data_IF_132507426207
#
_entry.id   IF_132507426207
#
_cell.length_a   1.000
_cell.length_b   1.000
_cell.length_c   1.000
_cell.angle_alpha   90.00
_cell.angle_beta   90.00
_cell.angle_gamma   90.00
#
_symmetry.space_group_name_H-M   'P 1'
#
loop_
_entity.id
_entity.type
_entity.pdbx_description
1 polymer ?
#
# COMPACT_ATOMS: atom_id res chain seq x y z
N UNK A 1 5.73 11.64 -6.58
CA UNK A 1 6.00 10.35 -6.51
C UNK A 1 4.74 9.27 -6.18
N UNK A 2 5.01 7.65 -6.56
CA UNK A 2 4.12 6.68 -6.32
C UNK A 2 4.15 5.45 -5.54
N UNK A 3 3.73 5.40 -4.75
CA UNK A 3 3.22 4.13 -3.70
C UNK A 3 2.93 3.04 -4.30
N UNK A 4 3.66 1.96 -4.50
CA UNK A 4 2.87 0.55 -4.67
C UNK A 4 2.92 -0.28 -3.58
N UNK A 5 1.19 -1.08 -3.96
CA UNK A 5 0.91 -2.04 -2.69
C UNK A 5 0.42 -3.26 -3.42
N UNK A 6 0.99 -4.10 -3.02
CA UNK A 6 0.91 -5.85 -3.69
C UNK A 6 0.49 -6.30 -2.83
N UNK A 7 -0.01 -7.26 -2.47
CA UNK A 7 -0.68 -8.58 -1.48
C UNK A 7 0.06 -9.67 -1.04
N UNK A 8 0.90 -9.55 -0.43
CA UNK A 8 1.84 -10.93 -0.34
C UNK A 8 1.48 -12.39 -0.35
N UNK A 9 0.07 -12.46 -0.28
CA UNK A 9 -1.09 -14.00 0.03
C UNK A 9 -1.29 -13.77 -1.58
N UNK A 10 -1.46 -12.74 -2.35
CA UNK A 10 -1.98 -13.24 -3.83
C UNK A 10 -3.41 -12.99 -3.38
N UNK A 11 -3.92 -12.68 -2.65
CA UNK A 11 -5.57 -12.31 -2.36
C UNK A 11 -5.76 -10.96 -3.18
N UNK A 12 -6.24 -10.84 -4.21
CA UNK A 12 -7.07 -9.99 -4.91
C UNK A 12 -8.04 -9.68 -3.95
N UNK A 13 -8.91 -10.14 -3.41
CA UNK A 13 -10.14 -9.49 -2.53
C UNK A 13 -9.49 -8.69 -1.78
N UNK A 14 -8.61 -8.83 -0.98
CA UNK A 14 -7.51 -7.85 0.09
C UNK A 14 -7.67 -6.61 -0.43
N UNK A 15 -6.90 -6.65 -2.08
CA UNK A 15 -6.58 -5.74 -2.84
C UNK A 15 -7.39 -4.84 -3.50
N UNK A 16 -8.86 -5.33 -3.71
CA UNK A 16 -9.85 -4.20 -3.79
C UNK A 16 -10.33 -3.45 -2.73
N UNK A 17 -10.56 -4.51 -1.79
CA UNK A 17 -11.30 -4.23 -0.48
C UNK A 17 -10.33 -2.85 0.08
N UNK A 18 -8.96 -2.95 0.11
CA UNK A 18 -8.32 -1.89 0.47
C UNK A 18 -8.48 -0.76 -0.46
N UNK A 19 -8.46 -0.86 -1.89
CA UNK A 19 -8.52 0.56 -2.76
C UNK A 19 -10.32 0.90 -2.46
N UNK A 20 -11.11 0.47 -2.02
CA UNK A 20 -12.51 1.07 -2.13
C UNK A 20 -12.53 1.71 -0.45
N UNK A 21 -11.70 1.10 0.46
CA UNK A 21 -11.00 2.19 1.33
C UNK A 21 -10.49 3.61 1.54
N UNK A 22 -9.42 3.35 0.72
CA UNK A 22 -8.57 4.47 0.25
C UNK A 22 -9.18 5.47 -0.67
N UNK A 23 -10.31 4.89 -1.70
CA UNK A 23 -10.97 5.39 -2.48
C UNK A 23 -11.96 6.82 -1.81
N UNK A 24 -12.50 6.03 -0.55
CA UNK A 24 -13.27 6.79 0.49
C UNK A 24 -12.33 8.17 1.10
N UNK A 25 -11.34 7.96 1.40
CA UNK A 25 -10.81 8.62 1.67
C UNK A 25 -10.48 10.05 1.10
N UNK A 26 -11.12 11.65 1.45
CA UNK A 26 -11.09 12.57 0.62
C UNK A 26 -10.11 13.03 -0.02
N UNK A 27 -8.73 12.46 0.87
CA UNK A 27 -7.56 13.26 0.51
C UNK A 27 -6.90 12.05 -0.42
N UNK A 28 -7.29 10.80 -0.30
CA UNK A 28 -6.56 10.17 -0.88
C UNK A 28 -7.57 9.50 -2.68
N UNK A 29 -8.87 10.00 -3.10
CA UNK A 29 -10.05 9.79 -2.98
C UNK A 29 -9.73 10.35 -4.82
N UNK A 30 -9.42 9.10 -5.84
CA UNK A 30 -9.07 9.52 -7.36
C UNK A 30 -7.96 9.60 -7.36
N UNK A 31 -6.85 9.44 -6.42
CA UNK A 31 -5.57 9.08 -6.49
C UNK A 31 -5.14 7.13 -6.62
N UNK A 32 -5.89 6.76 -6.14
CA UNK A 32 -5.40 5.09 -6.20
C UNK A 32 -5.75 4.56 -7.38
N UNK A 33 -5.05 3.75 -8.24
CA UNK A 33 -4.96 3.22 -9.56
C UNK A 33 -4.52 1.44 -9.46
N UNK A 34 -5.54 0.82 -10.37
CA UNK A 34 -4.89 -0.53 -9.99
C UNK A 34 -3.98 -0.47 -11.28
N UNK A 35 -3.25 -1.25 -11.01
CA UNK A 35 -1.96 -1.82 -11.94
C UNK A 35 -1.67 -3.15 -11.68
N UNK A 36 -1.36 -3.49 -13.16
CA UNK A 36 -0.80 -5.05 -12.99
C UNK A 36 1.12 -5.26 -12.75
N UNK A 37 0.82 -5.90 -12.01
CA UNK A 37 2.55 -6.52 -11.90
C UNK A 37 2.93 -7.70 -13.41
N UNK A 38 4.03 -7.14 -13.97
CA UNK A 38 4.60 -7.80 -14.68
C UNK A 38 4.68 -9.22 -14.33
N UNK A 39 4.24 -10.43 -15.00
CA UNK A 39 4.10 -12.02 -14.69
C UNK A 39 5.06 -12.21 -14.42
N UNK A 40 6.27 -12.71 -13.23
CA UNK A 40 7.40 -13.22 -13.13
C UNK A 40 7.20 -14.91 -13.89
N UNK A 41 8.33 -15.48 -14.52
CA UNK A 41 8.18 -16.83 -14.90
C UNK A 41 8.13 -17.91 -13.86
N UNK A 42 7.36 -17.90 -12.55
CA UNK A 42 7.24 -18.49 -11.76
C UNK A 42 5.93 -18.44 -11.03
N UNK A 43 5.14 -17.46 -11.44
CA UNK A 43 3.90 -17.35 -10.82
C UNK A 43 2.28 -18.23 -10.72
N UNK A 44 2.91 -19.50 -10.79
CA UNK A 44 1.43 -20.21 -10.98
C UNK A 44 -0.25 -19.43 -10.52
N UNK A 45 -0.76 -19.05 -11.16
CA UNK A 45 -2.19 -18.85 -11.99
C UNK A 45 -3.07 -17.78 -10.66
N UNK A 46 -1.97 -16.59 -10.17
CA UNK A 46 -2.69 -15.63 -9.83
C UNK A 46 -1.73 -13.98 -10.10
N UNK A 47 -2.62 -12.89 -11.24
CA UNK A 47 -1.92 -12.18 -11.79
C UNK A 47 -1.63 -11.15 -10.96
N UNK A 48 -0.50 -10.92 -10.09
CA UNK A 48 -0.25 -9.87 -9.13
C UNK A 48 -0.92 -8.51 -9.28
N UNK A 49 -2.10 -7.96 -8.82
CA UNK A 49 -2.57 -7.23 -8.63
C UNK A 49 -2.07 -6.04 -7.66
N UNK A 50 -1.69 -4.95 -8.09
CA UNK A 50 -0.58 -4.22 -8.00
C UNK A 50 -1.75 -2.54 -7.45
N UNK A 51 -1.61 -2.40 -6.03
CA UNK A 51 -2.32 -0.37 -6.39
C UNK A 51 -1.08 -0.07 -6.72
N UNK A 52 -1.16 1.43 -7.24
CA UNK A 52 -0.72 2.59 -7.33
C UNK A 52 -1.33 3.87 -6.91
N UNK A 53 -0.76 4.53 -5.70
CA UNK A 53 -1.30 5.64 -5.42
C UNK A 53 -0.30 6.89 -5.54
N UNK A 54 -0.57 7.97 -6.35
CA UNK A 54 -0.14 9.27 -6.62
C UNK A 54 -0.03 9.68 -5.33
N UNK A 55 1.42 10.13 -4.63
CA UNK A 55 1.57 10.64 -3.08
C UNK A 55 2.07 12.39 -3.73
N UNK A 56 1.97 13.06 -3.66
CA UNK A 56 2.26 14.32 -4.09
C UNK A 56 3.27 15.16 -2.76
N UNK A 57 4.39 16.08 -2.95
CA UNK A 57 4.92 16.24 -1.66
C UNK A 57 4.15 17.19 -0.69
N UNK A 58 3.70 16.92 0.30
CA UNK A 58 2.32 17.73 1.09
C UNK A 58 1.90 16.67 2.28
N UNK A 59 2.55 16.04 2.97
CA UNK A 59 2.37 15.29 4.06
C UNK A 59 1.59 13.82 3.62
N UNK A 60 0.58 13.97 2.61
CA UNK A 60 -0.38 13.08 2.28
C UNK A 60 0.46 11.25 2.13
N UNK A 61 1.39 11.03 1.98
CA UNK A 61 2.33 10.08 2.92
C UNK A 61 1.67 9.56 4.50
N UNK A 62 1.87 10.01 4.98
CA UNK A 62 1.08 10.15 6.60
C UNK A 62 -0.35 10.00 6.75
N UNK A 63 -1.28 10.51 5.83
CA UNK A 63 -2.72 9.96 5.54
C UNK A 63 -2.59 8.57 5.19
N UNK A 64 -2.08 8.05 3.70
CA UNK A 64 -1.85 7.16 3.16
C UNK A 64 -1.83 6.05 4.54
N UNK A 65 -0.42 6.42 5.25
CA UNK A 65 -0.10 5.11 6.22
C UNK A 65 -1.06 4.99 7.37
N UNK A 66 -2.02 5.92 7.80
CA UNK A 66 -2.55 5.96 8.59
C UNK A 66 -3.56 5.14 8.60
N UNK A 67 -4.22 5.54 7.05
CA UNK A 67 -5.56 4.94 6.56
C UNK A 67 -5.20 3.61 6.34
N UNK A 68 -4.25 2.87 5.66
CA UNK A 68 -3.45 1.37 5.95
C UNK A 68 -3.55 1.31 7.27
N UNK A 69 -3.55 1.81 8.19
CA UNK A 69 -2.62 1.20 10.08
C UNK A 69 -4.92 0.90 10.17
N UNK A 70 -5.46 2.41 9.87
CA UNK A 70 -7.53 2.09 10.25
C UNK A 70 -7.30 0.89 9.46
N UNK A 71 -7.44 0.41 8.20
CA UNK A 71 -8.28 -0.87 7.22
C UNK A 71 -8.11 -1.86 8.04
N UNK A 72 -6.15 -1.94 8.11
CA UNK A 72 -5.99 -3.25 8.71
C UNK A 72 -6.45 -3.31 10.45
N UNK A 73 -6.77 -2.73 11.23
CA UNK A 73 -7.34 -2.86 12.52
C UNK A 73 -8.85 -2.76 12.66
N UNK A 74 -9.45 -2.21 11.20
CA UNK A 74 -11.18 -2.36 11.00
C UNK A 74 -11.28 -3.64 10.47
N UNK A 75 -10.77 -4.05 9.71
CA UNK A 75 -11.17 -5.41 9.30
C UNK A 75 -10.42 -6.47 9.50
N UNK A 76 -9.51 -6.40 10.64
CA UNK A 76 -9.12 -7.42 12.03
C UNK A 76 -8.67 -8.73 11.08
N UNK A 77 -8.29 -8.42 9.47
CA UNK A 77 -7.32 -9.34 8.69
C UNK A 77 -6.05 -9.95 9.23
N UNK A 78 -5.54 -10.96 9.10
CA UNK A 78 -4.25 -11.59 8.70
C UNK A 78 -3.59 -11.10 7.35
N UNK A 79 -4.23 -10.06 6.23
CA UNK A 79 -3.50 -9.54 5.28
C UNK A 79 -2.14 -9.13 5.44
N UNK A 80 -1.01 -9.68 4.23
CA UNK A 80 0.25 -9.36 4.49
C UNK A 80 -0.03 -8.64 3.38
N UNK A 81 0.30 -7.02 3.44
CA UNK A 81 0.55 -6.34 1.78
C UNK A 81 1.88 -5.41 2.45
N UNK A 82 2.31 -5.73 1.47
CA UNK A 82 3.55 -5.11 0.71
C UNK A 82 3.62 -3.90 0.16
N UNK A 83 4.38 -2.37 0.71
CA UNK A 83 3.92 -1.40 0.45
C UNK A 83 5.73 -1.02 -0.11
N UNK A 84 5.43 -0.22 -1.61
CA UNK A 84 7.00 0.10 -1.76
C UNK A 84 6.85 1.53 -2.19
N UNK A 85 8.11 2.61 -1.70
CA UNK A 85 7.48 3.74 -2.25
C UNK A 85 9.34 4.38 -1.73
N UNK A 86 9.15 5.11 -2.72
CA UNK A 86 10.93 5.58 -3.28
C UNK A 86 11.87 4.35 -3.63
N UNK A 87 11.84 3.63 -4.24
CA UNK A 87 12.72 1.98 -3.92
C UNK A 87 13.42 1.21 -2.39
N UNK A 88 11.94 1.69 -1.76
CA UNK A 88 12.22 1.35 -0.29
C UNK A 88 10.45 0.25 0.03
N UNK A 89 10.77 -0.95 0.31
CA UNK A 89 9.98 -1.87 0.56
C UNK A 89 9.26 -2.27 1.70
N UNK A 90 8.41 -2.17 2.09
CA UNK A 90 8.15 -2.31 3.56
C UNK A 90 6.76 -3.83 3.64
N UNK A 91 6.88 -4.37 4.79
CA UNK A 91 5.91 -5.50 5.14
C UNK A 91 4.53 -5.00 6.08
N UNK A 92 3.68 -4.77 6.02
CA UNK A 92 2.61 -4.36 6.45
C UNK A 92 1.48 -5.60 6.96
N UNK A 93 1.29 -5.59 8.54
CA UNK A 93 0.77 -6.79 8.65
C UNK A 93 0.37 -6.05 10.06
N UNK A 94 -1.42 -6.72 10.47
CA UNK A 94 -1.41 -6.37 11.52
C UNK A 94 -0.83 -6.64 13.04
N UNK A 95 0.25 -7.09 12.93
CA UNK A 95 1.12 -7.44 14.16
C UNK A 95 1.95 -5.96 14.50
N UNK A 96 2.54 -6.00 13.27
CA UNK A 96 3.90 -5.04 12.59
C UNK A 96 3.62 -3.68 12.21
N UNK A 97 2.20 -3.30 12.14
CA UNK A 97 1.78 -2.03 11.79
C UNK A 97 1.81 -0.86 12.84
N UNK A 98 1.67 -1.06 14.21
CA UNK A 98 1.66 0.05 15.17
C UNK A 98 3.49 0.44 14.56
N UNK A 99 4.16 -0.35 14.88
CA UNK A 99 6.04 0.00 14.40
C UNK A 99 6.40 -0.15 13.14
N UNK A 100 5.78 -0.13 12.21
CA UNK A 100 5.76 0.42 10.74
C UNK A 100 5.31 1.76 9.95
N UNK A 101 4.78 1.63 10.54
CA UNK A 101 3.74 3.02 10.21
C UNK A 101 4.27 4.20 10.17
N UNK A 102 4.98 4.46 11.20
CA UNK A 102 6.08 5.59 10.80
C UNK A 102 6.90 5.62 10.42
N UNK A 103 7.60 4.81 10.04
CA UNK A 103 8.74 3.86 9.05
C UNK A 103 7.93 4.09 7.43
N UNK A 104 6.96 3.70 7.69
CA UNK A 104 6.36 3.62 5.63
C UNK A 104 6.11 5.29 5.54
N UNK A 105 5.45 6.02 6.50
CA UNK A 105 5.46 7.69 6.87
C UNK A 105 6.47 8.09 6.35
N UNK A 106 7.87 7.98 6.54
CA UNK A 106 9.19 8.64 6.91
C UNK A 106 9.69 7.73 5.42
N UNK A 107 9.41 6.78 4.91
CA UNK A 107 9.99 6.37 3.27
C UNK A 107 9.36 7.55 2.12
N UNK A 108 8.20 7.51 2.98
CA UNK A 108 7.27 8.27 1.86
C UNK A 108 7.66 10.01 1.49
N UNK A 109 7.93 10.08 2.79
CA UNK A 109 8.19 11.56 3.22
C UNK A 109 9.56 11.66 2.70
N UNK A 110 10.63 10.69 2.82
CA UNK A 110 12.03 11.15 2.74
C UNK A 110 12.10 11.89 0.84
N UNK A 111 12.90 12.67 0.96
CA UNK A 111 13.17 13.08 -0.80
C UNK A 111 14.27 11.61 -1.33
N UNK A 112 13.56 11.70 -2.74
CA UNK A 112 15.15 10.68 -3.15
C UNK A 112 16.03 11.27 -3.15
N UNK A 113 16.73 11.07 -2.29
CA UNK A 113 18.44 11.47 -2.17
C UNK A 113 18.82 10.35 -3.26
N UNK A 114 19.24 11.52 -4.43
CA UNK A 114 20.17 10.81 -5.58
C UNK A 114 21.06 11.34 -5.99
#
# INVERSE_FOLDING_TARGET
MEVRIRSTDGDSGDLMALREWLDAEDDLRGRVRTAHAPIGDTDLGALPELLTIAVGAGGMGSVLASSLKTWLLARRTSAKLTVEANGRSINLDITTTDDVIPLLAQIINAPNDD
#
